data_IF_293717029182
#
_entry.id   IF_293717029182
#
_cell.length_a   1.000
_cell.length_b   1.000
_cell.length_c   1.000
_cell.angle_alpha   90.00
_cell.angle_beta   90.00
_cell.angle_gamma   90.00
#
_symmetry.space_group_name_H-M   'P 1'
#
loop_
_entity.id
_entity.type
_entity.pdbx_description
1 polymer ?
#
# COMPACT_ATOMS: atom_id res chain seq x y z
N UNK A 1 18.95 22.55 -3.93
CA UNK A 1 17.55 22.02 -4.81
C UNK A 1 16.60 22.13 -4.42
N UNK A 2 15.56 23.17 -4.92
CA UNK A 2 14.14 23.70 -4.54
C UNK A 2 13.64 23.35 -3.52
N UNK A 3 13.76 23.50 -2.31
CA UNK A 3 12.91 22.83 -0.62
C UNK A 3 11.49 23.09 -1.24
N UNK A 4 10.94 24.08 -1.92
CA UNK A 4 9.33 24.18 -2.24
C UNK A 4 8.81 22.97 -2.90
N UNK A 5 9.57 22.46 -3.83
CA UNK A 5 9.09 21.40 -4.87
C UNK A 5 9.24 19.69 -3.74
N UNK A 6 9.61 20.13 -2.27
CA UNK A 6 9.03 19.10 -1.35
C UNK A 6 8.23 18.78 -0.52
N UNK A 7 7.79 20.17 -0.17
CA UNK A 7 6.69 20.48 0.73
C UNK A 7 5.45 20.33 -0.11
N UNK A 8 5.60 20.65 -1.51
CA UNK A 8 4.68 20.19 -2.47
C UNK A 8 4.35 19.16 -2.80
N UNK A 9 5.03 17.96 -2.67
CA UNK A 9 5.60 16.71 -2.47
C UNK A 9 4.49 16.10 -1.75
N UNK A 10 5.55 16.68 -0.21
CA UNK A 10 4.22 16.14 1.27
C UNK A 10 2.83 16.28 0.82
N UNK A 11 2.66 17.70 0.70
CA UNK A 11 1.29 18.28 0.88
C UNK A 11 -0.04 17.34 -0.19
N UNK A 12 1.19 16.64 -1.75
CA UNK A 12 0.48 16.08 -2.56
C UNK A 12 0.05 14.66 -2.03
N UNK A 13 0.99 13.97 -1.26
CA UNK A 13 1.23 13.00 -0.79
C UNK A 13 -0.36 12.62 0.87
N UNK A 14 -0.10 13.80 1.24
CA UNK A 14 -1.40 13.73 2.30
C UNK A 14 -2.56 13.87 1.90
N UNK A 15 -2.83 14.39 0.51
CA UNK A 15 -4.35 14.52 -0.04
C UNK A 15 -4.37 13.10 -0.20
N UNK A 16 -3.21 12.63 -1.06
CA UNK A 16 -3.08 11.24 -1.80
C UNK A 16 -3.72 10.30 -0.78
N UNK A 17 -3.06 10.47 0.66
CA UNK A 17 -3.74 9.61 1.81
C UNK A 17 -4.85 9.40 2.39
N UNK A 18 -5.70 10.54 2.39
CA UNK A 18 -6.95 11.14 2.33
C UNK A 18 -7.87 10.16 1.42
N UNK A 19 -7.35 10.41 0.17
CA UNK A 19 -8.29 9.73 -0.70
C UNK A 19 -8.16 8.11 -0.93
N UNK A 20 -6.96 7.55 -0.39
CA UNK A 20 -7.08 6.11 -0.63
C UNK A 20 -8.09 5.41 0.31
N UNK A 21 -7.56 6.07 2.17
CA UNK A 21 -8.74 6.03 3.41
C UNK A 21 -10.11 6.18 2.69
N UNK A 22 -10.21 7.53 2.10
CA UNK A 22 -12.06 6.68 1.80
C UNK A 22 -12.29 6.17 0.82
N UNK A 23 -11.55 5.66 0.00
CA UNK A 23 -12.15 4.67 -1.03
C UNK A 23 -11.79 3.15 0.18
N UNK A 24 -11.33 3.22 0.62
CA UNK A 24 -11.15 2.16 1.67
C UNK A 24 -12.50 1.83 2.17
N UNK A 25 -13.09 2.55 2.92
CA UNK A 25 -14.46 2.67 3.69
C UNK A 25 -15.31 2.58 3.02
N UNK A 26 -15.51 1.73 2.00
CA UNK A 26 -16.64 1.51 1.09
C UNK A 26 -17.24 0.24 1.16
N UNK A 27 -18.53 0.10 1.18
CA UNK A 27 -18.76 -1.35 1.55
C UNK A 27 -18.60 -2.73 0.43
N UNK A 28 -17.30 -2.28 -0.41
CA UNK A 28 -17.02 -3.53 -1.61
C UNK A 28 -15.52 -3.98 -0.58
N UNK A 29 -15.51 -5.23 -0.42
CA UNK A 29 -13.72 -6.04 -0.12
C UNK A 29 -13.21 -5.46 -0.96
N UNK A 30 -13.55 -5.44 -2.73
CA UNK A 30 -12.62 -5.33 -3.75
C UNK A 30 -11.84 -3.77 -3.25
N UNK A 31 -13.20 -2.37 -2.87
CA UNK A 31 -12.54 -1.39 -2.67
C UNK A 31 -11.50 -1.32 -1.61
N UNK A 32 -11.58 -1.82 0.20
CA UNK A 32 -10.42 -2.00 0.56
C UNK A 32 -9.59 -2.34 0.40
N UNK A 33 -9.42 -3.21 -0.79
CA UNK A 33 -7.97 -4.21 -0.88
C UNK A 33 -7.56 -2.86 -1.93
N UNK A 34 -8.21 -2.31 -3.00
CA UNK A 34 -7.46 -1.10 -3.34
C UNK A 34 -6.90 0.01 -2.24
N UNK A 35 -8.16 0.29 -1.54
CA UNK A 35 -7.53 1.51 -0.81
C UNK A 35 -5.92 1.11 -0.22
N UNK A 36 -6.06 0.33 0.70
CA UNK A 36 -4.70 -0.23 1.15
C UNK A 36 -3.55 -0.36 0.36
N UNK A 37 -3.38 -0.76 -0.86
CA UNK A 37 -2.44 -0.91 -2.02
C UNK A 37 -1.79 0.11 -2.40
N UNK A 38 -3.08 1.28 -2.93
CA UNK A 38 -2.66 2.70 -3.11
C UNK A 38 -1.99 3.62 -1.45
N UNK A 39 -2.36 2.71 -0.02
CA UNK A 39 -1.69 3.75 1.12
C UNK A 39 -0.42 3.29 0.85
N UNK A 40 -0.29 1.98 1.10
CA UNK A 40 1.06 1.11 0.56
C UNK A 40 2.21 1.69 -0.17
N UNK A 41 1.54 2.27 -1.30
CA UNK A 41 2.75 2.89 -1.86
C UNK A 41 2.75 4.63 -1.70
N UNK A 42 1.95 5.38 -1.27
CA UNK A 42 2.16 6.51 -0.95
C UNK A 42 2.98 6.39 0.45
N UNK A 43 3.02 5.38 1.58
CA UNK A 43 4.16 5.48 2.35
C UNK A 43 5.59 5.46 2.19
N UNK A 44 5.26 4.12 1.09
CA UNK A 44 6.74 3.94 0.39
C UNK A 44 7.14 5.14 -0.03
N UNK A 45 6.60 5.63 -1.04
CA UNK A 45 6.76 7.61 -1.57
C UNK A 45 7.58 7.90 -0.46
N UNK A 46 6.58 8.40 0.65
CA UNK A 46 6.87 8.95 1.49
C UNK A 46 8.60 8.98 2.14
N UNK A 47 8.69 7.47 2.22
CA UNK A 47 9.59 6.96 3.03
C UNK A 47 10.72 7.23 1.83
N UNK A 48 10.75 7.18 1.26
CA UNK A 48 12.29 7.57 -0.15
C UNK A 48 12.61 8.85 -0.27
N UNK A 49 11.22 9.69 -0.02
CA UNK A 49 11.68 11.22 -0.14
C UNK A 49 12.46 12.05 0.59
N UNK A 50 11.61 11.47 2.45
CA UNK A 50 12.13 11.51 3.51
C UNK A 50 13.56 11.35 3.82
N UNK A 51 13.94 9.79 3.02
CA UNK A 51 15.31 9.54 3.48
C UNK A 51 16.57 10.06 2.46
N UNK A 52 15.93 10.89 1.39
CA UNK A 52 16.49 11.56 0.23
C UNK A 52 17.14 13.08 0.77
N UNK A 53 16.05 13.37 1.45
CA UNK A 53 16.29 14.36 2.25
C UNK A 53 17.55 14.67 3.95
N UNK A 54 17.31 13.53 4.51
CA UNK A 54 18.41 13.09 5.80
C UNK A 54 19.67 12.08 5.56
N UNK A 55 19.45 12.45 4.18
CA UNK A 55 20.72 11.13 3.53
C UNK A 55 20.67 9.84 4.21
N UNK A 56 19.60 9.48 4.65
CA UNK A 56 19.44 8.02 4.98
C UNK A 56 19.69 6.66 3.77
N UNK A 57 20.88 6.33 3.77
CA UNK A 57 21.31 5.46 2.56
C UNK A 57 20.10 3.81 2.69
N UNK A 58 19.39 3.83 4.15
CA UNK A 58 18.86 2.35 4.12
C UNK A 58 17.26 2.48 3.90
N UNK A 59 16.59 4.00 3.94
CA UNK A 59 15.40 4.17 3.54
C UNK A 59 14.80 3.61 1.98
N UNK A 60 15.64 3.79 1.33
CA UNK A 60 14.98 3.36 -0.36
C UNK A 60 14.76 1.71 -0.24
N UNK A 61 15.68 0.96 0.59
CA UNK A 61 15.82 -0.56 0.59
C UNK A 61 14.36 -0.67 1.68
N UNK A 62 13.86 -0.05 2.38
CA UNK A 62 12.96 -0.06 3.37
C UNK A 62 11.25 0.13 2.33
N UNK A 63 11.55 1.20 1.70
CA UNK A 63 10.43 1.42 0.92
C UNK A 63 10.32 0.56 -0.61
N UNK A 64 11.67 0.54 -1.00
CA UNK A 64 11.09 -1.41 -2.14
C UNK A 64 10.85 -2.71 -1.11
N UNK A 65 11.78 -3.07 -0.51
CA UNK A 65 10.67 -3.91 0.65
C UNK A 65 8.70 -3.67 0.61
N UNK A 66 8.64 -2.44 1.68
CA UNK A 66 7.64 -2.23 1.61
C UNK A 66 6.66 -2.34 0.44
N UNK A 67 7.32 -1.85 -0.41
CA UNK A 67 6.47 -2.00 -2.18
C UNK A 67 6.08 -3.31 -2.90
N UNK A 68 7.13 -4.23 -2.09
CA UNK A 68 7.31 -5.52 -2.71
C UNK A 68 6.19 -6.48 -1.96
N UNK A 69 6.47 -5.78 -0.38
CA UNK A 69 5.44 -6.85 0.44
C UNK A 69 4.04 -6.72 0.14
N UNK A 70 3.68 -5.80 -0.90
CA UNK A 70 2.09 -5.43 -0.46
C UNK A 70 1.78 -6.59 -1.90
N UNK A 71 2.10 -6.71 -3.04
CA UNK A 71 1.48 -8.11 -3.70
C UNK A 71 1.70 -9.11 -3.62
N UNK A 72 2.88 -9.50 -2.78
CA UNK A 72 3.07 -11.12 -1.85
C UNK A 72 1.74 -11.18 -0.89
N UNK A 73 1.33 -10.17 -0.26
CA UNK A 73 0.89 -10.40 0.48
C UNK A 73 -1.05 -10.40 -0.14
N UNK A 74 -1.11 -9.82 -1.04
CA UNK A 74 -2.29 -9.87 -2.10
C UNK A 74 -2.42 -11.36 -2.92
N UNK A 75 -1.48 -11.91 -3.35
CA UNK A 75 -1.38 -13.29 -3.53
C UNK A 75 -1.68 -14.22 -2.73
N UNK A 76 -0.77 -13.88 -1.21
CA UNK A 76 -1.07 -15.04 -0.51
C UNK A 76 -3.00 -14.85 0.35
N UNK A 77 -3.20 -13.40 0.39
CA UNK A 77 -4.62 -13.33 0.16
C UNK A 77 -5.54 -14.28 -0.47
N UNK A 78 -5.46 -13.60 -1.85
CA UNK A 78 -6.10 -14.67 -2.48
C UNK A 78 -5.93 -15.99 -2.27
N UNK A 79 -4.56 -16.68 -2.22
CA UNK A 79 -4.55 -18.11 -2.54
C UNK A 79 -5.34 -18.89 -0.56
N UNK A 80 -5.66 -18.06 0.41
CA UNK A 80 -6.55 -18.16 1.22
C UNK A 80 -7.61 -18.51 0.65
N UNK A 81 -8.22 -17.12 0.54
CA UNK A 81 -9.85 -17.04 -0.07
C UNK A 81 -10.02 -18.52 -0.76
N UNK A 82 -9.38 -18.67 -1.80
CA UNK A 82 -9.61 -19.89 -3.06
C UNK A 82 -9.33 -21.12 -2.16
N UNK A 83 -8.58 -21.64 -1.05
CA UNK A 83 -8.65 -22.43 -0.54
C UNK A 83 -9.79 -22.77 0.79
N UNK A 84 -10.12 -22.02 1.12
CA UNK A 84 -11.37 -21.61 1.89
C UNK A 84 -12.49 -22.14 1.07
N UNK A 85 -12.92 -21.24 -0.45
CA UNK A 85 -13.99 -21.86 -0.76
C UNK A 85 -13.88 -23.18 -1.26
N UNK A 86 -13.05 -24.26 -1.44
CA UNK A 86 -12.75 -25.21 -1.66
C UNK A 86 -12.57 -26.09 -0.87
N UNK A 87 -12.74 -25.95 0.39
CA UNK A 87 -12.78 -26.43 1.81
C UNK A 87 -14.47 -26.76 1.71
N UNK A 88 -15.12 -25.59 1.42
CA UNK A 88 -16.78 -25.50 2.01
C UNK A 88 -16.97 -26.35 0.84
N UNK A 89 -16.81 -26.93 -0.38
CA UNK A 89 -17.52 -27.26 -1.14
C UNK A 89 -17.17 -28.57 -1.41
N UNK A 90 -16.11 -29.03 -0.51
CA UNK A 90 -15.94 -30.60 -0.09
C UNK A 90 -16.95 -31.29 1.17
N UNK A 91 -17.03 -30.33 1.83
CA UNK A 91 -18.27 -30.63 2.88
C UNK A 91 -19.47 -30.90 2.42
N UNK A 92 -20.14 -30.44 0.91
CA UNK A 92 -21.46 -30.45 0.70
C UNK A 92 -21.24 -31.79 0.25
N UNK A 93 -20.34 -32.93 -0.34
CA UNK A 93 -21.01 -33.90 -0.48
C UNK A 93 -21.29 -34.84 0.14
#
# INVERSE_FOLDING_TARGET
MHEYVIYFTLFSLAVGALASLKLSFKKNTANVLVGEGLLAVIVATFIVVVSNYYGISFGETIALLLLVSGPIGTIAFSKIMKKSNSISNSNKC
#
